data_IF_612264214067
#
_entry.id   IF_612264214067
#
_cell.length_a   1.000
_cell.length_b   1.000
_cell.length_c   1.000
_cell.angle_alpha   90.00
_cell.angle_beta   90.00
_cell.angle_gamma   90.00
#
_symmetry.space_group_name_H-M   'P 1'
#
loop_
_entity.id
_entity.type
_entity.pdbx_description
1 polymer ?
#
# COMPACT_ATOMS: atom_id res chain seq x y z
N UNK A 1 21.09 18.01 -47.87
CA UNK A 1 19.65 17.30 -47.54
C UNK A 1 20.27 15.92 -47.41
N UNK A 2 19.76 15.49 -46.25
CA UNK A 2 19.49 13.98 -45.95
C UNK A 2 18.94 13.76 -44.91
N UNK A 3 17.78 13.73 -44.21
CA UNK A 3 17.04 13.65 -43.05
C UNK A 3 17.00 11.84 -42.61
N UNK A 4 17.36 11.88 -41.20
CA UNK A 4 16.43 10.71 -40.84
C UNK A 4 16.68 9.16 -41.08
N UNK A 5 16.94 8.97 -39.37
CA UNK A 5 16.36 9.51 -38.24
C UNK A 5 16.81 7.93 -37.24
N UNK A 6 17.06 8.79 -35.68
CA UNK A 6 16.95 7.62 -34.69
C UNK A 6 15.92 6.86 -34.60
N UNK A 7 16.25 5.54 -34.81
CA UNK A 7 15.04 4.69 -34.62
C UNK A 7 14.97 4.18 -32.88
N UNK A 8 13.84 4.60 -32.55
CA UNK A 8 13.65 4.51 -30.98
C UNK A 8 13.90 2.97 -30.93
N UNK A 9 14.54 2.44 -29.98
CA UNK A 9 14.79 1.15 -29.66
C UNK A 9 13.99 1.22 -28.35
N UNK A 10 12.97 -0.12 -28.88
CA UNK A 10 11.86 -0.37 -28.11
C UNK A 10 11.85 -0.88 -26.55
N UNK A 11 11.62 -0.42 -25.98
CA UNK A 11 12.01 -0.87 -23.95
C UNK A 11 11.86 -2.30 -23.71
N UNK A 12 11.07 -3.02 -24.58
CA UNK A 12 11.43 -4.81 -24.50
C UNK A 12 12.43 -5.00 -25.19
N UNK A 13 13.28 -4.29 -25.89
CA UNK A 13 14.65 -5.48 -26.59
C UNK A 13 15.93 -5.66 -25.62
N UNK A 14 15.31 -4.46 -24.67
CA UNK A 14 16.53 -3.81 -23.79
C UNK A 14 16.53 -4.92 -22.73
N UNK A 15 15.34 -5.99 -22.59
CA UNK A 15 15.44 -6.74 -21.59
C UNK A 15 15.74 -8.02 -21.70
N UNK A 16 15.45 -8.46 -22.92
CA UNK A 16 16.19 -9.78 -23.68
C UNK A 16 18.13 -10.48 -23.48
N UNK A 17 18.68 -9.10 -23.21
CA UNK A 17 19.99 -9.21 -23.58
C UNK A 17 20.95 -9.58 -22.73
N UNK A 18 20.49 -9.19 -21.33
CA UNK A 18 20.95 -9.96 -20.08
C UNK A 18 20.25 -10.83 -19.12
N UNK A 19 19.74 -11.55 -19.29
CA UNK A 19 19.06 -12.52 -18.51
C UNK A 19 19.20 -14.33 -18.73
N UNK A 20 20.50 -14.83 -18.38
CA UNK A 20 20.13 -16.73 -18.02
C UNK A 20 19.77 -16.39 -16.82
N UNK A 21 18.74 -15.75 -15.74
CA UNK A 21 18.03 -16.34 -14.72
C UNK A 21 16.31 -16.51 -15.40
N UNK A 22 16.11 -17.63 -14.92
CA UNK A 22 14.98 -18.22 -14.86
C UNK A 22 14.50 -17.69 -13.95
N UNK A 23 13.73 -16.74 -14.14
CA UNK A 23 12.47 -15.67 -13.50
C UNK A 23 11.25 -16.52 -14.37
N UNK A 24 10.59 -16.70 -13.26
CA UNK A 24 8.91 -17.03 -13.41
C UNK A 24 8.04 -15.85 -13.66
N UNK A 25 8.32 -15.15 -15.10
CA UNK A 25 7.66 -14.11 -15.60
C UNK A 25 5.95 -14.04 -15.33
N UNK A 26 5.27 -13.32 -15.04
CA UNK A 26 3.94 -13.18 -15.21
C UNK A 26 3.26 -13.60 -16.53
N UNK A 27 2.43 -14.87 -16.48
CA UNK A 27 1.88 -15.16 -17.90
C UNK A 27 1.02 -14.22 -18.24
N UNK A 28 0.63 -13.57 -19.33
CA UNK A 28 -0.95 -12.76 -19.27
C UNK A 28 -1.59 -14.08 -20.79
N UNK A 29 -2.66 -13.66 -20.66
CA UNK A 29 -3.85 -13.94 -22.08
C UNK A 29 -4.78 -13.33 -22.32
N UNK A 30 -4.66 -12.76 -23.64
CA UNK A 30 -6.10 -11.76 -24.04
C UNK A 30 -7.17 -12.37 -24.24
N UNK A 31 -8.44 -12.54 -23.90
CA UNK A 31 -9.56 -12.83 -24.52
C UNK A 31 -10.17 -11.55 -24.62
N UNK A 32 -10.91 -11.63 -25.67
CA UNK A 32 -11.78 -10.38 -26.46
C UNK A 32 -11.56 -8.77 -26.19
N UNK A 33 -10.24 -8.75 -26.15
CA UNK A 33 -9.81 -7.34 -25.90
C UNK A 33 -8.81 -6.98 -24.45
N UNK A 34 -9.80 -8.18 -23.44
CA UNK A 34 -8.90 -7.74 -22.22
C UNK A 34 -7.68 -8.90 -21.69
N UNK A 35 -6.83 -8.75 -21.29
CA UNK A 35 -5.73 -8.47 -20.76
C UNK A 35 -5.62 -9.85 -19.37
N UNK A 36 -5.79 -11.09 -19.31
CA UNK A 36 -5.91 -11.87 -17.63
C UNK A 36 -4.53 -12.13 -17.84
N UNK A 37 -3.97 -11.70 -16.52
CA UNK A 37 -2.35 -12.40 -16.08
C UNK A 37 -2.75 -13.28 -14.84
N UNK A 38 -1.81 -14.50 -14.94
CA UNK A 38 -1.43 -15.00 -13.78
C UNK A 38 -0.07 -14.99 -13.02
N UNK A 39 -0.27 -13.97 -11.74
CA UNK A 39 1.25 -13.79 -11.32
C UNK A 39 1.47 -15.21 -10.04
N UNK A 40 2.68 -15.62 -11.00
CA UNK A 40 3.01 -16.95 -10.33
C UNK A 40 3.56 -16.51 -8.50
N UNK A 41 2.77 -17.33 -7.63
CA UNK A 41 3.15 -17.09 -5.53
C UNK A 41 4.40 -17.15 -5.71
N UNK A 42 5.60 -17.42 -6.64
CA UNK A 42 7.18 -17.37 -6.20
C UNK A 42 7.31 -16.09 -6.16
N UNK A 43 6.90 -15.36 -7.21
CA UNK A 43 6.93 -13.69 -7.11
C UNK A 43 6.46 -13.16 -5.64
N UNK A 44 5.76 -13.42 -5.35
CA UNK A 44 5.65 -13.04 -4.18
C UNK A 44 5.80 -13.43 -2.66
N UNK A 45 6.70 -14.65 -2.41
CA UNK A 45 6.96 -15.20 -1.36
C UNK A 45 8.22 -14.22 -0.64
N UNK A 46 8.96 -13.81 -1.49
CA UNK A 46 9.96 -13.19 -0.79
C UNK A 46 10.18 -11.24 -0.82
N UNK A 47 8.89 -10.94 -1.51
CA UNK A 47 8.64 -9.42 -1.51
C UNK A 47 7.92 -9.40 0.10
N UNK A 48 8.76 -8.16 0.52
CA UNK A 48 8.11 -7.55 1.83
C UNK A 48 6.59 -7.30 1.79
N UNK A 49 5.67 -7.26 2.23
CA UNK A 49 4.13 -6.91 1.86
C UNK A 49 4.00 -5.83 2.76
N UNK A 50 3.66 -4.93 1.60
CA UNK A 50 3.29 -3.54 2.06
C UNK A 50 2.52 -3.19 3.08
N UNK A 51 1.72 -4.08 3.64
CA UNK A 51 0.71 -4.33 4.00
C UNK A 51 0.97 -4.55 5.92
N UNK A 52 2.53 -4.50 5.58
CA UNK A 52 3.33 -4.78 7.26
C UNK A 52 3.34 -3.34 7.54
N UNK A 53 3.34 -1.74 7.01
CA UNK A 53 3.87 -0.80 7.28
C UNK A 53 2.06 -0.30 7.72
N UNK A 54 1.09 -1.41 8.05
CA UNK A 54 -0.38 -0.81 8.41
C UNK A 54 -0.79 -1.01 9.40
N UNK A 55 -1.45 -0.12 10.21
CA UNK A 55 -2.37 -0.71 11.14
C UNK A 55 -4.20 0.26 10.99
N UNK A 56 -5.24 -1.11 11.09
CA UNK A 56 -6.43 -1.12 10.91
C UNK A 56 -6.88 -0.09 12.05
N UNK A 57 -7.32 1.07 12.27
CA UNK A 57 -8.37 1.55 12.87
C UNK A 57 -9.75 1.85 12.90
N UNK A 58 -10.13 1.41 14.03
CA UNK A 58 -11.66 1.51 14.00
C UNK A 58 -12.35 2.45 14.98
N UNK A 59 -13.34 3.40 14.50
CA UNK A 59 -13.99 4.37 15.36
C UNK A 59 -15.23 3.68 15.52
N UNK A 60 -15.59 4.36 17.10
CA UNK A 60 -16.86 3.72 17.90
C UNK A 60 -18.02 4.67 16.56
N UNK A 61 -17.57 5.22 16.44
CA UNK A 61 -18.87 6.48 15.50
C UNK A 61 -18.37 6.77 14.16
N UNK A 62 -18.85 7.44 13.69
CA UNK A 62 -18.74 8.02 12.39
C UNK A 62 -17.02 8.60 12.46
N UNK A 63 -16.40 8.60 11.60
CA UNK A 63 -14.98 9.03 11.52
C UNK A 63 -14.88 10.45 11.17
N UNK A 64 -14.03 11.67 12.31
CA UNK A 64 -14.13 12.99 11.74
C UNK A 64 -13.46 12.74 10.57
N UNK A 65 -13.14 14.49 9.71
CA UNK A 65 -12.96 14.49 8.68
C UNK A 65 -11.02 14.19 8.87
N UNK A 66 -10.85 13.56 7.53
CA UNK A 66 -9.46 12.89 7.13
C UNK A 66 -8.05 14.10 7.48
N UNK A 67 -8.17 15.41 7.48
CA UNK A 67 -7.21 15.90 7.79
C UNK A 67 -7.01 16.44 9.11
N UNK A 68 -8.16 16.42 10.03
CA UNK A 68 -8.13 16.14 11.83
C UNK A 68 -7.43 14.74 12.03
N UNK A 69 -7.63 14.07 11.49
CA UNK A 69 -6.87 12.73 12.22
C UNK A 69 -5.69 12.50 11.78
N UNK A 70 -5.20 13.22 10.04
CA UNK A 70 -4.00 12.97 10.40
C UNK A 70 -2.97 14.21 10.86
N UNK A 71 -3.71 15.24 11.39
CA UNK A 71 -3.08 16.22 12.36
C UNK A 71 -2.85 15.45 13.94
N UNK A 72 -3.45 14.88 14.13
CA UNK A 72 -3.69 14.24 15.68
C UNK A 72 -2.92 13.52 15.48
N UNK A 73 -2.84 12.54 14.57
CA UNK A 73 -1.83 11.01 14.62
C UNK A 73 -0.55 11.31 14.73
N UNK A 74 -0.51 12.58 13.69
CA UNK A 74 0.93 12.76 13.70
C UNK A 74 1.39 13.52 14.96
N UNK A 75 0.48 14.63 15.69
CA UNK A 75 1.02 15.23 16.87
C UNK A 75 1.46 13.97 17.97
N UNK A 76 1.03 13.27 17.96
CA UNK A 76 0.58 12.06 19.52
C UNK A 76 1.23 11.10 18.80
N UNK A 77 1.29 10.50 17.85
CA UNK A 77 2.41 8.91 17.28
C UNK A 77 3.69 9.18 16.57
N UNK A 78 3.94 10.12 15.80
CA UNK A 78 5.09 10.71 15.11
C UNK A 78 6.10 10.76 16.13
N UNK A 79 7.36 10.26 15.81
CA UNK A 79 8.60 10.79 16.37
C UNK A 79 8.78 11.88 16.37
N UNK A 80 9.43 12.36 17.30
CA UNK A 80 9.92 14.11 17.01
C UNK A 80 11.40 14.32 16.23
N UNK A 81 12.33 12.90 16.52
CA UNK A 81 13.35 12.69 15.82
C UNK A 81 13.69 12.27 14.95
N UNK A 82 12.16 11.44 14.07
CA UNK A 82 12.78 11.07 12.40
C UNK A 82 11.61 11.85 12.35
N UNK A 83 11.75 12.30 11.16
CA UNK A 83 10.54 12.98 10.33
C UNK A 83 9.94 12.30 9.36
N UNK A 84 9.81 11.42 9.62
CA UNK A 84 8.37 10.01 9.63
C UNK A 84 7.28 10.67 10.13
N UNK A 85 6.53 10.92 8.72
CA UNK A 85 4.98 11.22 9.03
C UNK A 85 4.41 9.60 8.37
N UNK A 86 3.02 10.18 9.47
CA UNK A 86 2.26 8.86 9.19
C UNK A 86 0.88 9.35 8.30
N UNK A 87 0.86 8.63 7.34
CA UNK A 87 -0.44 8.82 6.62
C UNK A 87 -1.54 8.05 6.96
N UNK A 88 -2.87 8.08 6.58
CA UNK A 88 -4.06 8.27 6.75
C UNK A 88 -4.99 7.66 5.69
N UNK A 89 -5.34 6.42 5.52
CA UNK A 89 -6.26 6.67 4.58
C UNK A 89 -8.06 6.17 4.59
N UNK A 90 -9.18 6.29 4.68
CA UNK A 90 -10.30 5.87 4.95
C UNK A 90 -10.32 4.46 3.88
N UNK A 91 -10.93 3.50 4.60
CA UNK A 91 -11.43 2.14 3.75
C UNK A 91 -13.03 1.90 4.54
N UNK A 92 -13.68 2.89 5.04
CA UNK A 92 -15.03 2.72 5.19
C UNK A 92 -15.66 4.12 6.47
N UNK A 93 -16.74 4.05 6.37
CA UNK A 93 -17.15 5.44 7.29
C UNK A 93 -16.41 5.30 8.50
N UNK A 94 -15.89 4.39 9.27
CA UNK A 94 -15.61 4.10 10.55
C UNK A 94 -14.48 3.75 10.55
N UNK A 95 -13.39 3.31 9.55
CA UNK A 95 -12.46 2.07 9.60
C UNK A 95 -11.58 2.83 8.71
N UNK A 96 -10.49 2.84 9.46
CA UNK A 96 -9.09 4.11 9.07
C UNK A 96 -8.02 3.34 8.68
N UNK A 97 -7.22 3.49 8.04
CA UNK A 97 -5.92 2.87 7.26
C UNK A 97 -4.70 3.39 8.16
N UNK A 98 -4.05 3.22 8.87
CA UNK A 98 -2.66 4.02 9.36
C UNK A 98 -1.58 3.76 8.54
N UNK A 99 -0.70 4.51 7.87
CA UNK A 99 0.70 3.76 7.34
C UNK A 99 1.80 4.38 8.33
N UNK A 100 2.29 3.88 9.25
CA UNK A 100 3.82 3.66 9.56
C UNK A 100 4.68 3.07 9.26
N UNK A 101 5.78 3.69 8.60
CA UNK A 101 6.87 2.80 8.31
C UNK A 101 7.86 2.47 9.71
N UNK A 102 8.28 2.99 10.71
CA UNK A 102 8.72 2.93 12.05
C UNK A 102 7.88 1.49 13.19
N UNK A 103 8.45 0.26 12.89
CA UNK A 103 8.14 -0.81 13.77
C UNK A 103 7.90 -0.05 15.27
N UNK A 104 9.16 0.51 15.28
CA UNK A 104 8.83 0.76 16.79
C UNK A 104 7.97 1.35 17.09
N UNK A 105 7.49 2.46 16.36
CA UNK A 105 6.60 3.55 16.55
C UNK A 105 5.13 2.52 16.60
N UNK A 106 5.04 1.69 15.68
CA UNK A 106 3.64 0.86 15.80
C UNK A 106 3.39 -0.08 16.53
N UNK A 107 4.94 -0.66 17.01
CA UNK A 107 4.26 -1.59 18.40
C UNK A 107 3.96 -0.52 19.75
N UNK A 108 4.72 0.81 20.16
CA UNK A 108 4.40 1.53 20.83
C UNK A 108 2.77 1.92 20.91
N UNK A 109 2.60 1.80 19.57
CA UNK A 109 0.66 2.10 19.05
C UNK A 109 0.14 0.97 19.60
N UNK A 110 0.22 0.10 19.15
CA UNK A 110 -0.34 -1.12 18.97
C UNK A 110 -0.67 -1.84 20.41
N UNK A 111 0.59 -1.32 21.28
CA UNK A 111 0.44 -1.56 22.77
C UNK A 111 -0.68 -1.05 23.38
N UNK A 112 -1.01 -0.19 23.64
CA UNK A 112 -2.13 0.25 23.74
C UNK A 112 -3.52 0.30 23.87
N UNK A 113 -3.82 -0.25 22.24
CA UNK A 113 -5.04 -0.99 21.37
C UNK A 113 -6.43 0.11 21.91
N UNK A 114 -6.84 0.88 22.79
CA UNK A 114 -7.58 1.75 22.81
C UNK A 114 -6.70 3.12 22.88
N UNK A 115 -7.43 3.87 21.48
CA UNK A 115 -6.83 5.55 21.41
C UNK A 115 -8.27 6.23 21.61
N UNK A 116 -7.86 7.91 21.76
CA UNK A 116 -8.84 8.84 21.68
C UNK A 116 -8.28 9.75 20.86
N UNK A 117 -8.94 10.03 19.77
CA UNK A 117 -8.73 11.01 18.69
C UNK A 117 -9.93 11.91 19.03
N UNK A 118 -9.55 12.90 19.71
CA UNK A 118 -10.58 13.96 20.34
C UNK A 118 -11.38 13.36 20.78
N UNK A 119 -12.51 13.41 20.69
CA UNK A 119 -13.63 13.00 21.80
C UNK A 119 -13.81 11.67 21.01
N UNK A 120 -13.73 10.65 20.24
CA UNK A 120 -13.92 9.96 19.62
C UNK A 120 -13.19 8.45 19.88
N UNK A 121 -13.43 7.47 20.60
CA UNK A 121 -12.98 6.45 20.64
C UNK A 121 -12.30 5.49 19.37
N UNK A 122 -11.08 4.92 19.19
CA UNK A 122 -10.60 4.37 18.42
C UNK A 122 -10.12 2.99 19.03
N UNK A 123 -10.21 1.78 18.39
CA UNK A 123 -9.64 0.82 18.66
C UNK A 123 -8.79 0.01 17.15
N UNK A 124 -7.67 -0.10 17.91
CA UNK A 124 -6.34 -0.70 17.03
C UNK A 124 -6.38 -1.95 17.08
N UNK A 125 -6.55 -2.21 15.53
CA UNK A 125 -6.58 -3.92 15.27
C UNK A 125 -4.96 -4.16 14.98
N UNK A 126 -4.07 -4.95 15.16
CA UNK A 126 -3.18 -5.80 14.07
C UNK A 126 -3.68 -6.60 12.98
N UNK A 127 -3.51 -5.88 12.03
CA UNK A 127 -3.83 -5.92 10.50
C UNK A 127 -4.76 -7.91 10.51
N UNK A 128 -6.10 -7.69 10.37
CA UNK A 128 -6.63 -9.11 10.05
C UNK A 128 -5.85 -8.97 8.24
N UNK A 129 -4.99 -10.20 8.26
CA UNK A 129 -4.72 -10.20 6.74
C UNK A 129 -6.14 -10.31 5.48
N UNK A 130 -7.11 -11.03 6.45
CA UNK A 130 -7.87 -11.61 4.95
C UNK A 130 -9.16 -9.69 4.43
N UNK A 131 -9.00 -8.62 5.13
CA UNK A 131 -9.11 -8.01 5.40
C UNK A 131 -8.48 -6.98 4.40
N UNK A 132 -6.80 -6.61 4.72
CA UNK A 132 -6.11 -6.19 3.97
C UNK A 132 -5.82 -6.64 2.27
N UNK A 133 -6.11 -7.78 2.39
CA UNK A 133 -5.68 -8.89 1.19
C UNK A 133 -6.76 -8.40 -0.15
N UNK A 134 -8.08 -8.69 0.49
CA UNK A 134 -9.74 -7.81 -0.28
C UNK A 134 -9.57 -6.72 -0.33
N UNK A 135 -8.70 -5.38 0.34
CA UNK A 135 -8.48 -4.04 0.06
C UNK A 135 -7.09 -3.31 -0.99
N UNK A 136 -6.50 -3.79 -0.71
CA UNK A 136 -4.73 -3.86 -1.15
C UNK A 136 -5.21 -4.45 -3.02
N UNK A 137 -5.64 -5.71 -3.22
CA UNK A 137 -5.61 -6.49 -4.29
C UNK A 137 -7.03 -5.23 -4.76
N UNK A 138 -7.89 -4.82 -4.36
CA UNK A 138 -8.68 -3.39 -5.10
C UNK A 138 -8.00 -2.38 -4.82
N UNK A 139 -7.37 -1.88 -4.48
CA UNK A 139 -6.40 -0.44 -4.45
C UNK A 139 -5.35 -0.97 -5.38
N UNK A 140 -4.56 -1.55 -5.43
CA UNK A 140 -3.56 -1.83 -6.56
C UNK A 140 -4.47 -1.71 -7.67
N UNK A 141 -5.32 -2.29 -7.76
CA UNK A 141 -5.85 -2.50 -9.22
C UNK A 141 -6.62 -1.12 -9.91
N UNK A 142 -7.17 -0.45 -9.04
CA UNK A 142 -7.07 1.19 -8.82
C UNK A 142 -6.43 2.26 -9.29
N UNK A 143 -5.05 2.02 -8.74
CA UNK A 143 -4.27 3.09 -8.36
C UNK A 143 -3.32 3.26 -9.62
N UNK A 144 -3.61 2.10 -10.44
CA UNK A 144 -2.66 2.17 -11.98
C UNK A 144 -3.66 2.20 -13.40
N UNK A 145 -4.89 2.90 -12.79
CA UNK A 145 -5.49 3.52 -14.11
C UNK A 145 -5.60 4.55 -14.06
N UNK A 146 -5.21 5.76 -13.43
CA UNK A 146 -5.23 7.16 -13.63
C UNK A 146 -3.59 7.77 -13.75
#
# INVERSE_FOLDING_TARGET
MVEGGHGKVSYSDVLLEGSSVTEDFPEFVVKDGVAEVKIPVSLMEDAEPLWRSFIVGYFMNDALHIGTIHATVNRIWASQEKKSRIDVQFIGKTTVLFQIEDAAVRNRILKRKFWHIFDVPLMLGNGHQRLLDRLLISQQCLCRWI
#
